data_IF_139007686788
#
_entry.id   IF_139007686788
#
_cell.length_a   1.000
_cell.length_b   1.000
_cell.length_c   1.000
_cell.angle_alpha   90.00
_cell.angle_beta   90.00
_cell.angle_gamma   90.00
#
_symmetry.space_group_name_H-M   'P 1'
#
loop_
_entity.id
_entity.type
_entity.pdbx_description
1 polymer ?
#
# COMPACT_ATOMS: atom_id res chain seq x y z
N UNK A 1 2.86 23.68 -24.68
CA UNK A 1 1.78 23.74 -23.72
C UNK A 1 2.12 22.20 -23.16
N UNK A 2 2.70 21.77 -22.52
CA UNK A 2 2.43 20.06 -22.15
C UNK A 2 1.26 19.85 -21.53
N UNK A 3 1.13 18.74 -22.30
CA UNK A 3 -0.60 17.94 -22.71
C UNK A 3 -1.20 17.69 -21.04
N UNK A 4 -2.35 18.35 -20.98
CA UNK A 4 -2.71 18.46 -19.70
C UNK A 4 -3.03 17.50 -18.69
N UNK A 5 -3.34 16.06 -19.83
CA UNK A 5 -3.49 14.87 -19.46
C UNK A 5 -2.15 14.28 -18.85
N UNK A 6 -1.04 14.55 -19.15
CA UNK A 6 0.18 14.08 -18.50
C UNK A 6 0.48 14.46 -17.29
N UNK A 7 -0.08 15.82 -16.76
CA UNK A 7 0.02 16.13 -15.65
C UNK A 7 -1.36 15.17 -14.41
N UNK A 8 -2.20 15.37 -15.10
CA UNK A 8 -3.50 14.38 -14.14
C UNK A 8 -2.42 12.84 -14.28
N UNK A 9 -2.05 12.52 -15.25
CA UNK A 9 -0.98 11.40 -15.26
C UNK A 9 -0.47 10.96 -13.84
N UNK A 10 0.87 12.13 -13.77
CA UNK A 10 1.45 12.18 -12.92
C UNK A 10 0.75 12.35 -11.32
N UNK A 11 0.00 13.06 -11.23
CA UNK A 11 -0.72 13.11 -9.91
C UNK A 11 -1.30 11.93 -9.92
N UNK A 12 -2.00 11.20 -9.95
CA UNK A 12 -2.99 9.92 -10.08
C UNK A 12 -1.68 9.13 -9.55
N UNK A 13 -1.09 8.97 -10.56
CA UNK A 13 0.36 8.16 -9.93
C UNK A 13 1.08 8.21 -8.65
N UNK A 14 0.74 9.66 -8.69
CA UNK A 14 2.13 9.66 -7.39
C UNK A 14 1.11 9.41 -6.02
N UNK A 15 -0.78 9.69 -6.43
CA UNK A 15 -1.68 9.07 -5.14
C UNK A 15 -1.47 7.91 -5.15
N UNK A 16 -1.49 6.68 -5.98
CA UNK A 16 -1.76 5.57 -5.58
C UNK A 16 -0.04 4.88 -5.05
N UNK A 17 0.93 5.73 -5.58
CA UNK A 17 2.68 5.09 -5.06
C UNK A 17 2.57 5.87 -4.08
N UNK A 18 1.95 6.54 -3.08
CA UNK A 18 1.69 6.71 -1.69
C UNK A 18 0.49 5.73 -1.30
N UNK A 19 -0.15 5.36 -1.24
CA UNK A 19 -1.07 4.34 -0.81
C UNK A 19 -0.69 3.07 -0.41
N UNK A 20 0.31 2.99 -1.71
CA UNK A 20 0.84 1.37 -1.71
C UNK A 20 1.62 1.45 -0.76
N UNK A 21 2.71 2.47 -0.74
CA UNK A 21 4.18 2.08 0.29
C UNK A 21 2.89 2.30 1.64
N UNK A 22 1.91 3.10 2.15
CA UNK A 22 1.44 3.59 3.51
C UNK A 22 0.75 2.02 3.83
N UNK A 23 0.49 1.24 2.87
CA UNK A 23 -0.38 -0.05 3.05
C UNK A 23 1.16 -1.12 3.22
N UNK A 24 1.93 -0.87 2.79
CA UNK A 24 3.12 -1.82 3.00
C UNK A 24 4.10 -1.67 4.25
N UNK A 25 3.93 -0.51 4.45
CA UNK A 25 4.29 -0.06 6.00
C UNK A 25 3.75 -0.59 7.07
N UNK A 26 1.66 -0.49 7.12
CA UNK A 26 1.26 -1.16 8.19
C UNK A 26 1.20 -2.32 7.87
N UNK A 27 1.54 -3.43 7.12
CA UNK A 27 1.67 -4.84 6.84
C UNK A 27 3.14 -5.30 7.74
N UNK A 28 4.23 -4.33 6.99
CA UNK A 28 5.28 -4.89 8.31
C UNK A 28 5.57 -4.17 9.70
N UNK A 29 4.32 -3.15 10.19
CA UNK A 29 4.29 -3.00 11.62
C UNK A 29 3.66 -4.27 11.92
N UNK A 30 2.40 -4.84 11.45
CA UNK A 30 1.92 -6.20 11.91
C UNK A 30 2.91 -6.77 12.02
N UNK A 31 4.10 -7.49 11.14
CA UNK A 31 5.14 -8.54 10.97
C UNK A 31 5.99 -8.44 12.03
N UNK A 32 6.37 -6.89 12.20
CA UNK A 32 7.26 -6.62 13.25
C UNK A 32 7.12 -6.92 14.65
N UNK A 33 5.75 -6.34 15.04
CA UNK A 33 4.82 -7.16 16.51
C UNK A 33 4.41 -8.78 16.93
N UNK A 34 4.54 -9.30 15.78
CA UNK A 34 4.50 -10.61 15.49
C UNK A 34 5.83 -11.27 16.04
N UNK A 35 6.61 -10.77 15.03
CA UNK A 35 8.04 -11.43 15.34
C UNK A 35 8.57 -10.85 17.18
N UNK A 36 7.97 -9.57 17.33
CA UNK A 36 8.46 -9.32 18.60
C UNK A 36 7.40 -10.42 19.55
N UNK A 37 6.34 -10.48 19.21
CA UNK A 37 5.31 -11.54 20.32
C UNK A 37 6.33 -12.81 20.48
N UNK A 38 6.85 -13.43 19.36
CA UNK A 38 7.58 -14.91 18.87
C UNK A 38 9.09 -14.78 19.88
N UNK A 39 9.62 -13.41 20.21
CA UNK A 39 10.45 -12.91 21.30
C UNK A 39 10.08 -13.28 22.16
N UNK A 40 9.16 -12.65 22.95
CA UNK A 40 8.75 -12.58 24.45
C UNK A 40 8.39 -14.45 24.76
N UNK A 41 7.43 -14.94 23.82
CA UNK A 41 7.63 -16.62 24.22
C UNK A 41 9.19 -17.20 24.02
N UNK A 42 10.02 -16.72 23.47
CA UNK A 42 10.81 -17.77 23.54
C UNK A 42 11.44 -17.18 25.14
N UNK A 43 11.50 -15.91 25.38
CA UNK A 43 12.21 -15.19 26.34
C UNK A 43 11.45 -15.77 28.21
N UNK A 44 10.13 -16.63 27.59
CA UNK A 44 9.60 -16.96 28.91
C UNK A 44 8.91 -15.99 29.40
N UNK A 45 8.27 -14.93 28.58
CA UNK A 45 7.41 -13.69 29.56
C UNK A 45 6.15 -14.38 29.49
N UNK A 46 5.19 -13.72 30.55
CA UNK A 46 4.40 -13.84 31.49
C UNK A 46 3.28 -13.59 30.79
N UNK A 47 2.44 -13.78 30.84
CA UNK A 47 0.84 -13.72 30.12
C UNK A 47 0.39 -12.25 30.13
N UNK A 48 0.95 -11.47 31.06
CA UNK A 48 0.47 -10.30 30.98
C UNK A 48 1.24 -9.12 30.03
N UNK A 49 2.42 -9.45 29.77
CA UNK A 49 3.05 -8.86 28.95
C UNK A 49 2.69 -9.91 27.16
N UNK A 50 2.52 -10.70 26.96
CA UNK A 50 1.52 -11.30 25.94
C UNK A 50 0.56 -11.28 25.42
N UNK A 51 -0.86 -10.78 26.66
CA UNK A 51 -1.63 -10.39 26.52
C UNK A 51 -1.36 -8.64 26.16
N UNK A 52 -0.54 -8.23 26.54
CA UNK A 52 -0.58 -6.37 26.39
C UNK A 52 0.41 -6.64 24.29
N UNK A 53 1.32 -7.70 24.17
CA UNK A 53 1.73 -7.44 22.61
C UNK A 53 0.73 -7.81 21.92
N UNK A 54 -0.58 -9.01 22.52
CA UNK A 54 -1.29 -9.86 21.50
C UNK A 54 -2.45 -7.87 21.20
N UNK A 55 -2.84 -6.97 22.40
CA UNK A 55 -3.55 -5.96 21.97
C UNK A 55 -2.66 -4.85 21.06
N UNK A 56 -1.39 -5.00 20.77
CA UNK A 56 -0.73 -4.33 20.43
C UNK A 56 -0.56 -4.71 18.82
N UNK A 57 -0.57 -5.84 18.51
CA UNK A 57 -0.79 -6.95 17.46
C UNK A 57 -2.71 -6.08 16.42
N UNK A 58 -2.99 -6.53 17.59
CA UNK A 58 -4.63 -6.21 17.68
C UNK A 58 -4.76 -4.54 16.55
N UNK A 59 -4.19 -3.83 16.94
CA UNK A 59 -3.63 -2.32 17.22
C UNK A 59 -3.54 -2.06 15.47
N UNK A 60 -2.33 -2.44 15.19
CA UNK A 60 -1.54 -2.61 13.83
C UNK A 60 -2.38 -2.96 12.93
N UNK A 61 -2.82 -4.30 13.10
CA UNK A 61 -3.90 -5.32 11.81
C UNK A 61 -5.44 -4.44 11.75
N UNK A 62 -5.52 -3.37 12.69
CA UNK A 62 -6.70 -2.44 12.48
C UNK A 62 -6.85 -1.51 11.70
N UNK A 63 -5.11 -1.01 11.13
CA UNK A 63 -4.77 0.17 10.44
C UNK A 63 -4.63 -0.59 8.66
N UNK A 64 -4.56 -1.82 8.78
CA UNK A 64 -4.05 -2.63 6.97
C UNK A 64 -5.88 -2.19 6.37
N UNK A 65 -6.74 -2.65 6.86
CA UNK A 65 -8.39 -2.49 5.62
C UNK A 65 -8.35 -1.48 5.05
N UNK A 66 -8.22 0.02 6.12
CA UNK A 66 -8.96 1.06 5.31
C UNK A 66 -7.50 1.72 4.54
N UNK A 67 -5.98 1.52 4.81
CA UNK A 67 -5.24 1.67 3.70
C UNK A 67 -5.26 1.15 2.48
N UNK A 68 -5.99 -0.75 2.32
CA UNK A 68 -6.23 -1.10 1.59
C UNK A 68 -7.05 -0.74 0.39
N UNK A 69 -8.32 -0.61 1.55
CA UNK A 69 -9.76 0.50 0.55
C UNK A 69 -9.43 1.51 0.04
N UNK A 70 -8.25 2.30 0.75
CA UNK A 70 -7.99 3.78 -0.08
C UNK A 70 -7.40 3.41 -1.54
N UNK A 71 -6.22 2.75 -1.01
CA UNK A 71 -5.41 2.01 -2.56
C UNK A 71 -6.12 1.76 -3.46
N UNK A 72 -7.16 0.44 -3.18
CA UNK A 72 -7.95 -0.15 -4.08
C UNK A 72 -8.79 0.78 -5.25
N UNK A 73 -9.52 1.93 -4.44
CA UNK A 73 -10.37 3.23 -5.22
C UNK A 73 -8.97 3.64 -6.31
N UNK A 74 -7.87 4.07 -5.08
CA UNK A 74 -7.34 5.25 -6.36
C UNK A 74 -6.10 3.77 -7.40
N UNK A 75 -6.45 3.35 -7.29
CA UNK A 75 -5.07 1.81 -8.41
C UNK A 75 -6.45 1.60 -9.75
N UNK A 76 -8.08 2.00 -9.00
CA UNK A 76 -8.99 1.64 -10.10
C UNK A 76 -9.16 2.95 -10.73
N UNK A 77 -8.95 3.98 -10.19
CA UNK A 77 -9.11 4.92 -11.06
C UNK A 77 -7.81 5.30 -12.14
N UNK A 78 -6.49 4.93 -11.34
CA UNK A 78 -5.54 5.28 -12.43
C UNK A 78 -5.45 4.49 -13.75
N UNK A 79 -5.67 2.84 -13.55
CA UNK A 79 -6.36 1.80 -14.20
C UNK A 79 -7.09 2.03 -14.77
N UNK A 80 -8.11 2.57 -15.01
CA UNK A 80 -8.93 3.86 -16.06
C UNK A 80 -8.70 4.51 -16.85
N UNK A 81 -7.76 5.60 -16.08
CA UNK A 81 -7.35 6.43 -16.54
C UNK A 81 -6.11 5.96 -17.68
N UNK A 82 -5.47 5.11 -17.64
CA UNK A 82 -4.26 4.83 -18.42
C UNK A 82 -5.11 3.88 -19.66
N UNK A 83 -6.43 3.10 -19.32
CA UNK A 83 -7.01 2.63 -20.30
C UNK A 83 -7.62 3.38 -21.51
N UNK A 84 -8.15 4.36 -20.50
CA UNK A 84 -8.55 5.52 -21.54
C UNK A 84 -7.51 6.73 -22.71
N UNK A 85 -6.35 6.82 -22.20
CA UNK A 85 -5.29 7.71 -22.73
C UNK A 85 -4.41 6.51 -22.96
N UNK A 86 -4.56 5.60 -23.43
CA UNK A 86 -3.85 4.63 -24.83
C UNK A 86 -2.89 5.50 -25.75
N UNK A 87 -3.19 6.36 -26.44
CA UNK A 87 -2.25 7.42 -26.82
C UNK A 87 -1.23 8.18 -26.35
N UNK A 88 -1.31 8.21 -25.25
CA UNK A 88 0.30 8.53 -24.19
C UNK A 88 1.37 7.24 -23.93
N UNK A 89 1.02 6.25 -24.62
CA UNK A 89 1.60 5.21 -23.64
C UNK A 89 3.49 5.19 -24.20
N UNK A 90 3.74 5.83 -25.29
CA UNK A 90 5.11 6.43 -25.30
C UNK A 90 5.78 7.35 -24.51
N UNK A 91 4.79 8.21 -23.29
CA UNK A 91 5.11 9.01 -22.55
C UNK A 91 5.83 8.09 -21.34
N UNK A 92 6.85 9.05 -20.79
CA UNK A 92 7.88 8.63 -19.28
C UNK A 92 6.21 8.14 -18.69
N UNK A 93 5.59 9.00 -18.44
CA UNK A 93 4.50 9.55 -17.58
C UNK A 93 3.46 7.91 -17.34
N UNK A 94 2.56 8.00 -18.67
CA UNK A 94 2.55 6.42 -19.17
C UNK A 94 3.20 5.13 -18.42
N UNK A 95 4.45 4.90 -18.81
CA UNK A 95 5.04 3.92 -18.32
C UNK A 95 5.47 4.01 -16.78
N UNK A 96 5.82 5.10 -15.94
CA UNK A 96 5.60 4.95 -14.67
C UNK A 96 4.24 5.01 -14.31
N UNK A 97 3.37 5.22 -14.59
CA UNK A 97 1.89 5.17 -14.40
C UNK A 97 1.76 3.74 -14.07
N UNK A 98 1.97 2.97 -15.43
CA UNK A 98 2.02 1.16 -15.25
C UNK A 98 2.87 0.52 -14.69
N UNK A 99 4.03 1.48 -14.10
CA UNK A 99 5.02 0.84 -13.42
C UNK A 99 3.93 0.47 -11.77
N UNK A 100 3.77 1.64 -11.09
CA UNK A 100 3.31 1.93 -10.04
C UNK A 100 1.41 0.82 -10.39
N UNK A 101 1.23 0.76 -10.90
CA UNK A 101 -0.40 0.11 -10.71
C UNK A 101 0.45 -1.48 -10.54
N UNK A 102 1.61 -2.29 -11.48
CA UNK A 102 2.14 -3.40 -11.40
C UNK A 102 2.04 -3.51 -9.85
N UNK A 103 3.12 -2.55 -9.05
CA UNK A 103 3.61 -2.57 -7.74
C UNK A 103 2.22 -2.37 -7.29
N UNK A 104 1.25 -1.34 -7.39
CA UNK A 104 -0.09 -1.44 -6.37
C UNK A 104 -0.57 -3.02 -6.50
N UNK A 105 -0.93 -3.83 -7.73
CA UNK A 105 -1.23 -4.59 -7.70
C UNK A 105 -1.06 -6.02 -6.85
N UNK A 106 0.20 -6.07 -6.76
CA UNK A 106 1.24 -6.87 -6.04
C UNK A 106 0.85 -6.54 -4.68
N UNK A 107 0.70 -5.21 -4.05
CA UNK A 107 0.21 -5.13 -2.81
C UNK A 107 -1.17 -5.08 -2.92
N UNK A 108 -2.21 -5.27 -3.33
CA UNK A 108 -3.55 -5.38 -3.26
C UNK A 108 -3.80 -7.10 -2.93
N UNK A 109 -3.05 -7.69 -3.58
CA UNK A 109 -3.21 -9.16 -3.46
C UNK A 109 -2.50 -9.73 -2.39
N UNK A 110 -1.69 -9.06 -1.30
CA UNK A 110 -1.44 -9.01 -0.05
C UNK A 110 -2.55 -8.65 0.85
#
# INVERSE_FOLDING_TARGET
MADPRIRQLVIKTGVVKRLTKEKSCYQKDVLIEQSRMEKFRGEGADDHVLRKQEEVIQECIMMVPDSKRRLQKEYEVLEKYLNDEQDLKETEAYTKGAEILKAAKVELDV
#
